data_IF_406102305610
#
_entry.id   IF_406102305610
#
_cell.length_a   1.000
_cell.length_b   1.000
_cell.length_c   1.000
_cell.angle_alpha   90.00
_cell.angle_beta   90.00
_cell.angle_gamma   90.00
#
_symmetry.space_group_name_H-M   'P 1'
#
loop_
_entity.id
_entity.type
_entity.pdbx_description
1 polymer ?
#
# COMPACT_ATOMS: atom_id res chain seq x y z
N UNK A 1 6.63 15.69 17.59
CA UNK A 1 5.20 16.21 16.64
C UNK A 1 4.92 14.62 16.52
N UNK A 2 3.44 14.71 16.05
CA UNK A 2 3.57 12.84 15.86
C UNK A 2 2.82 13.14 14.71
N UNK A 3 2.97 12.17 13.72
CA UNK A 3 2.92 11.83 12.20
C UNK A 3 1.58 10.95 12.03
N UNK A 4 0.62 10.83 10.93
CA UNK A 4 -0.11 10.14 11.25
C UNK A 4 0.31 9.50 9.49
N UNK A 5 0.37 7.99 9.71
CA UNK A 5 0.54 7.24 8.41
C UNK A 5 -0.76 6.12 8.03
N UNK A 6 -1.42 7.08 6.71
CA UNK A 6 -2.80 6.10 6.02
C UNK A 6 -1.86 4.97 5.46
N UNK A 7 -2.18 3.88 5.65
CA UNK A 7 -2.16 2.95 4.94
C UNK A 7 -3.05 2.03 3.79
N UNK A 8 -3.30 1.86 2.75
CA UNK A 8 -3.97 1.48 2.00
C UNK A 8 -4.12 0.03 1.69
N UNK A 9 -4.89 -0.49 2.36
CA UNK A 9 -4.40 -1.78 2.24
C UNK A 9 -5.40 -2.92 1.62
N UNK A 10 -5.21 -3.97 1.13
CA UNK A 10 -6.03 -5.25 -0.21
C UNK A 10 -7.23 -5.58 0.95
N UNK A 11 -7.25 -6.07 2.27
CA UNK A 11 -8.06 -6.92 2.64
C UNK A 11 -7.46 -7.09 4.23
N UNK A 12 -8.46 -7.70 4.86
CA UNK A 12 -8.12 -7.84 6.68
C UNK A 12 -6.92 -8.33 6.91
N UNK A 13 -6.38 -8.79 6.34
CA UNK A 13 -5.27 -9.56 6.52
C UNK A 13 -3.87 -8.85 6.97
N UNK A 14 -4.07 -7.96 6.09
CA UNK A 14 -3.12 -6.62 5.64
C UNK A 14 -3.46 -5.60 7.15
N UNK A 15 -4.77 -5.39 7.35
CA UNK A 15 -5.51 -4.86 7.82
C UNK A 15 -4.93 -4.96 9.44
N UNK A 16 -5.20 -6.35 9.82
CA UNK A 16 -4.33 -6.70 11.21
C UNK A 16 -3.32 -6.72 11.47
N UNK A 17 -2.72 -7.12 10.62
CA UNK A 17 -0.93 -7.05 10.44
C UNK A 17 -0.09 -5.65 10.95
N UNK A 18 -1.49 -4.52 10.29
CA UNK A 18 -1.35 -3.29 10.41
C UNK A 18 -1.02 -2.56 11.99
N UNK A 19 -2.39 -2.91 12.05
CA UNK A 19 -2.82 -2.72 13.63
C UNK A 19 -2.45 -3.19 15.02
N UNK A 20 -1.84 -4.71 14.51
CA UNK A 20 -1.22 -5.08 15.86
C UNK A 20 0.04 -5.46 16.11
N UNK A 21 0.91 -5.34 14.80
CA UNK A 21 2.26 -5.15 14.51
C UNK A 21 2.32 -3.99 13.87
N UNK A 22 2.47 -3.47 13.41
CA UNK A 22 2.96 -1.97 12.78
C UNK A 22 2.65 -0.87 13.60
N UNK A 23 1.66 -0.78 13.76
CA UNK A 23 1.18 0.10 14.93
C UNK A 23 1.31 0.30 16.34
N UNK A 24 2.33 -0.56 17.35
CA UNK A 24 2.29 -0.83 18.06
C UNK A 24 4.13 -0.16 17.66
N UNK A 25 4.70 -0.56 17.17
CA UNK A 25 6.01 -0.43 16.69
C UNK A 25 5.99 1.21 16.13
N UNK A 26 5.77 1.89 15.90
CA UNK A 26 5.22 2.80 14.95
C UNK A 26 5.02 3.87 15.93
N UNK A 27 4.24 3.68 16.85
CA UNK A 27 4.01 4.45 18.10
C UNK A 27 4.95 5.26 18.81
N UNK A 28 5.91 4.03 19.23
CA UNK A 28 6.83 4.37 19.65
C UNK A 28 8.15 5.40 19.06
N UNK A 29 7.81 5.87 17.76
CA UNK A 29 8.41 6.38 17.13
C UNK A 29 7.79 7.95 16.99
N UNK A 30 6.51 8.20 17.66
CA UNK A 30 5.25 9.22 17.11
C UNK A 30 5.10 9.25 16.10
N UNK A 31 4.72 7.67 15.44
CA UNK A 31 4.15 7.66 14.58
C UNK A 31 2.53 7.26 14.55
N UNK A 32 1.41 7.49 14.25
CA UNK A 32 0.05 7.12 14.20
C UNK A 32 -0.15 6.23 13.01
N UNK A 33 -0.68 5.06 13.20
CA UNK A 33 -0.85 4.29 11.74
C UNK A 33 -2.37 3.89 11.69
N UNK A 34 -2.86 4.05 10.60
CA UNK A 34 -4.21 4.05 10.07
C UNK A 34 -4.51 3.28 9.05
N UNK A 35 -4.66 1.98 9.12
CA UNK A 35 -4.66 1.12 8.00
C UNK A 35 -6.51 1.35 7.04
N UNK A 36 -6.32 1.26 5.98
CA UNK A 36 -7.92 1.04 5.84
C UNK A 36 -7.97 0.41 4.12
N UNK A 37 -9.04 -0.41 4.55
CA UNK A 37 -9.00 -1.32 3.15
C UNK A 37 -9.71 -0.79 2.23
N UNK A 38 -9.17 -1.12 1.03
CA UNK A 38 -9.43 -0.50 -0.30
C UNK A 38 -11.22 -0.64 -0.18
N UNK A 39 -11.38 0.05 -0.93
CA UNK A 39 -13.44 0.00 -1.08
C UNK A 39 -13.19 -0.38 -2.75
N UNK A 40 -14.11 -1.71 -2.87
CA UNK A 40 -14.50 -2.40 -4.21
C UNK A 40 -16.03 -1.56 -4.39
N UNK A 41 -16.45 -2.20 -5.71
CA UNK A 41 -17.97 -1.61 -5.86
C UNK A 41 -18.44 -2.63 -5.12
N UNK A 42 -19.69 -2.36 -4.57
CA UNK A 42 -20.66 -3.00 -4.03
C UNK A 42 -20.50 -4.09 -3.53
N UNK A 43 -19.69 -3.81 -1.98
CA UNK A 43 -19.87 -5.27 -1.14
C UNK A 43 -18.22 -6.44 -1.34
N UNK A 44 -18.00 -5.93 -2.43
CA UNK A 44 -16.94 -7.51 -2.52
C UNK A 44 -16.01 -6.56 -1.49
N UNK A 45 -15.72 -7.45 -0.38
CA UNK A 45 -14.82 -7.55 0.61
C UNK A 45 -13.73 -8.10 0.12
N UNK A 46 -12.45 -7.64 -0.21
CA UNK A 46 -11.11 -8.24 -0.20
C UNK A 46 -10.78 -9.46 -1.69
N UNK A 47 -11.84 -8.79 -2.36
CA UNK A 47 -11.24 -9.51 -4.13
C UNK A 47 -10.67 -8.82 -5.07
N UNK A 48 -10.40 -9.01 -5.98
CA UNK A 48 -9.60 -8.44 -6.82
C UNK A 48 -9.53 -7.19 -7.08
N UNK A 49 -8.49 -6.38 -6.68
CA UNK A 49 -8.82 -4.54 -6.99
C UNK A 49 -7.72 -4.26 -8.28
N UNK A 50 -8.70 -3.36 -8.35
CA UNK A 50 -7.95 -2.86 -9.80
C UNK A 50 -7.16 -1.19 -9.50
N UNK A 51 -6.69 -0.97 -10.18
CA UNK A 51 -5.94 0.64 -10.03
C UNK A 51 -6.92 1.59 -9.32
N UNK A 52 -8.08 1.84 -10.26
CA UNK A 52 -9.05 2.89 -9.77
C UNK A 52 -9.79 2.76 -8.62
N UNK A 53 -10.25 2.07 -7.41
CA UNK A 53 -10.16 1.63 -6.70
C UNK A 53 -9.02 2.31 -5.69
N UNK A 54 -7.81 1.82 -5.83
CA UNK A 54 -6.68 1.95 -5.11
C UNK A 54 -6.53 3.51 -5.39
N UNK A 55 -6.93 4.09 -6.48
CA UNK A 55 -6.51 5.73 -6.59
C UNK A 55 -7.57 6.37 -5.96
N UNK A 56 -8.72 6.25 -6.39
CA UNK A 56 -9.68 6.62 -5.74
C UNK A 56 -9.78 6.85 -3.77
N UNK A 57 -9.59 5.67 -3.58
CA UNK A 57 -8.75 5.82 -1.86
C UNK A 57 -7.99 6.93 -1.47
N UNK A 58 -7.07 6.84 -2.14
CA UNK A 58 -5.95 7.54 -2.19
C UNK A 58 -6.08 8.71 -2.34
N UNK A 59 -6.46 9.02 -3.27
CA UNK A 59 -7.12 10.79 -3.52
C UNK A 59 -7.89 11.11 -2.40
N UNK A 60 -9.29 10.44 -1.95
CA UNK A 60 -9.82 10.91 -0.50
C UNK A 60 -8.94 11.43 0.16
N UNK A 61 -8.19 10.14 0.91
CA UNK A 61 -7.31 10.42 1.96
C UNK A 61 -6.43 11.58 1.80
N UNK A 62 -5.81 12.03 0.28
CA UNK A 62 -4.90 13.23 0.29
C UNK A 62 -6.12 14.48 0.37
N UNK A 63 -7.21 14.72 -0.46
CA UNK A 63 -8.09 15.30 -0.33
C UNK A 63 -8.67 15.48 1.47
N UNK A 64 -8.88 14.78 2.14
CA UNK A 64 -9.22 14.92 3.28
C UNK A 64 -8.60 15.16 4.70
N UNK A 65 -7.36 14.94 4.59
CA UNK A 65 -6.02 14.89 5.51
C UNK A 65 -5.28 15.91 4.86
N UNK A 66 -4.41 16.68 6.14
CA UNK A 66 -4.12 17.86 6.32
C UNK A 66 -2.07 17.38 5.70
N UNK A 67 -1.72 18.40 5.42
CA UNK A 67 0.00 18.70 4.94
C UNK A 67 0.93 17.09 5.77
N UNK A 68 0.32 16.79 7.27
CA UNK A 68 0.98 16.38 8.35
C UNK A 68 1.18 14.97 7.89
N UNK A 69 0.00 14.52 6.70
CA UNK A 69 -0.32 12.86 6.66
C UNK A 69 0.55 12.70 5.91
N UNK A 70 1.15 11.12 6.02
CA UNK A 70 1.45 10.66 5.02
C UNK A 70 0.78 9.20 4.34
N UNK A 71 0.88 9.05 3.40
CA UNK A 71 -0.14 7.90 2.31
C UNK A 71 1.04 7.15 1.72
N UNK A 72 0.98 5.74 2.15
CA UNK A 72 1.46 4.35 1.52
C UNK A 72 0.08 3.28 1.15
N UNK A 73 0.55 2.56 1.02
CA UNK A 73 -0.31 1.36 0.11
C UNK A 73 0.59 0.23 0.80
N UNK A 74 -0.13 -0.93 0.78
CA UNK A 74 0.57 -2.38 1.50
C UNK A 74 -0.48 -3.23 0.45
N UNK A 75 0.06 -3.26 -1.56
CA UNK A 75 -0.54 -4.00 -1.97
C UNK A 75 0.34 -5.02 -2.80
N UNK A 76 -0.06 -6.28 -3.00
CA UNK A 76 0.47 -7.22 -3.76
C UNK A 76 0.72 -6.77 -5.26
N UNK A 77 1.92 -7.45 -5.52
CA UNK A 77 2.49 -7.40 -6.99
C UNK A 77 1.73 -8.71 -7.62
N UNK A 78 1.82 -9.39 -6.92
CA UNK A 78 0.88 -10.30 -8.14
C UNK A 78 -0.99 -10.80 -7.87
N UNK A 79 -1.20 -9.71 -7.30
CA UNK A 79 -2.60 -9.34 -7.17
C UNK A 79 -3.01 -8.35 -7.96
N UNK A 80 -2.21 -7.51 -8.76
CA UNK A 80 -2.26 -6.21 -9.40
C UNK A 80 -2.30 -6.08 -10.80
N UNK A 81 -1.84 -7.07 -11.28
CA UNK A 81 -1.40 -6.77 -12.48
C UNK A 81 -1.77 -5.51 -13.49
N UNK A 82 -2.58 -4.62 -13.25
CA UNK A 82 -3.29 -3.34 -13.86
C UNK A 82 -3.06 -2.40 -13.40
N UNK A 83 -1.91 -2.40 -12.75
CA UNK A 83 -1.35 -1.25 -12.44
C UNK A 83 -0.51 -0.12 -13.37
N UNK A 84 -0.59 0.62 -12.85
CA UNK A 84 0.48 1.78 -13.99
C UNK A 84 1.93 1.23 -14.06
N UNK A 85 2.40 0.88 -15.02
CA UNK A 85 3.86 0.89 -15.66
C UNK A 85 4.04 -0.68 -15.59
N UNK A 86 2.90 -1.51 -15.10
CA UNK A 86 2.80 -3.02 -15.11
C UNK A 86 3.15 -3.49 -16.61
N UNK A 87 2.81 -2.79 -17.46
CA UNK A 87 2.62 -3.55 -19.03
C UNK A 87 3.69 -3.35 -19.60
N UNK A 88 4.97 -1.65 -19.26
CA UNK A 88 5.78 -1.92 -19.59
C UNK A 88 6.92 -2.59 -18.95
N UNK A 89 6.96 -3.18 -17.87
CA UNK A 89 7.53 -4.14 -16.77
C UNK A 89 7.45 -5.59 -17.33
N UNK A 90 7.24 -6.06 -18.20
CA UNK A 90 6.89 -6.91 -18.20
C UNK A 90 8.07 -7.60 -19.08
N UNK A 91 8.93 -6.78 -19.90
CA UNK A 91 10.30 -7.42 -20.07
C UNK A 91 11.16 -7.26 -19.07
N UNK A 92 11.17 -7.06 -17.94
CA UNK A 92 12.11 -6.67 -16.31
C UNK A 92 12.00 -8.17 -15.80
N UNK A 93 13.32 -8.67 -16.15
CA UNK A 93 13.06 -10.22 -15.23
C UNK A 93 13.33 -10.07 -13.96
N UNK A 94 13.55 -8.64 -13.82
CA UNK A 94 14.46 -8.42 -12.23
C UNK A 94 13.10 -7.76 -11.69
N UNK A 95 12.50 -8.79 -10.66
CA UNK A 95 10.81 -8.08 -9.73
C UNK A 95 10.90 -7.00 -9.07
N UNK A 96 12.23 -6.74 -8.45
CA UNK A 96 12.47 -5.93 -7.78
C UNK A 96 12.37 -4.28 -8.42
N UNK A 97 13.24 -4.45 -9.61
CA UNK A 97 13.27 -3.43 -10.59
C UNK A 97 11.56 -2.81 -11.37
N UNK A 98 10.87 -3.97 -11.59
CA UNK A 98 9.33 -4.21 -11.79
C UNK A 98 8.59 -3.06 -10.62
N UNK A 99 8.77 -3.91 -9.52
CA UNK A 99 8.12 -3.40 -8.21
C UNK A 99 8.15 -1.90 -8.17
N UNK A 100 9.63 -1.44 -8.54
CA UNK A 100 10.36 0.22 -8.51
C UNK A 100 9.09 0.97 -9.30
N UNK A 101 9.59 0.33 -10.78
CA UNK A 101 8.74 1.42 -12.01
C UNK A 101 7.48 1.20 -11.40
N UNK A 102 6.92 0.06 -10.97
CA UNK A 102 5.16 0.27 -10.83
C UNK A 102 5.05 1.34 -9.70
N UNK A 103 5.64 1.39 -8.68
CA UNK A 103 5.76 2.51 -7.94
C UNK A 103 5.89 3.76 -7.82
N UNK A 104 7.26 4.18 -8.98
CA UNK A 104 6.96 5.42 -9.42
C UNK A 104 6.18 6.02 -10.24
N UNK A 105 5.27 4.90 -11.20
CA UNK A 105 4.13 5.04 -12.20
C UNK A 105 2.80 5.63 -11.58
N UNK A 106 2.86 5.08 -9.93
CA UNK A 106 1.59 5.23 -9.36
C UNK A 106 1.78 6.64 -8.69
N UNK A 107 3.12 6.85 -8.65
CA UNK A 107 3.66 8.27 -7.33
C UNK A 107 3.41 9.04 -8.86
N UNK A 108 3.53 9.33 -9.65
CA UNK A 108 4.03 9.78 -10.61
C UNK A 108 2.48 10.08 -11.46
N UNK A 109 1.33 9.70 -11.19
CA UNK A 109 0.16 9.61 -11.68
C UNK A 109 -0.71 10.65 -10.78
N UNK A 110 -0.40 10.02 -9.74
CA UNK A 110 -1.12 10.52 -8.64
C UNK A 110 -0.77 12.15 -7.97
N UNK A 111 0.85 12.29 -8.44
CA UNK A 111 1.54 13.49 -8.39
C UNK A 111 1.11 14.41 -6.73
N UNK A 112 1.67 13.23 -5.56
CA UNK A 112 1.44 14.05 -4.39
C UNK A 112 2.28 14.03 -3.93
N UNK A 113 3.07 14.66 -3.26
CA UNK A 113 4.64 14.72 -2.65
C UNK A 113 4.27 14.05 -0.59
N UNK A 114 2.88 13.57 -0.38
CA UNK A 114 2.66 12.99 0.42
C UNK A 114 2.05 11.21 0.48
N UNK A 115 2.52 11.25 -0.73
CA UNK A 115 1.77 9.74 -1.52
C UNK A 115 3.53 9.12 -1.32
N UNK A 116 3.69 7.81 -0.31
CA UNK A 116 5.01 6.83 -1.04
C UNK A 116 4.49 5.47 -1.38
N UNK A 117 4.11 5.12 -2.54
CA UNK A 117 3.44 4.01 -2.49
C UNK A 117 4.52 2.83 -2.73
N UNK A 118 3.80 1.31 -2.08
CA UNK A 118 4.71 0.33 -1.71
C UNK A 118 4.22 -0.35 -2.01
N UNK A 119 4.54 -1.59 -3.31
CA UNK A 119 4.51 -2.83 -3.71
C UNK A 119 5.03 -3.80 -2.89
N UNK A 120 4.32 -4.99 -2.00
CA UNK A 120 4.89 -6.27 -1.34
C UNK A 120 5.22 -7.11 -2.92
N UNK A 121 6.41 -7.39 -3.07
CA UNK A 121 6.98 -7.86 -4.13
C UNK A 121 6.73 -9.20 -3.87
N UNK A 122 6.61 -10.06 -2.82
CA UNK A 122 5.90 -11.41 -2.65
C UNK A 122 4.62 -10.90 -1.51
N UNK A 123 3.92 -12.56 -2.12
CA UNK A 123 2.72 -12.59 -1.31
C UNK A 123 3.01 -12.38 0.03
N UNK A 124 2.03 -11.77 0.73
CA UNK A 124 2.34 -11.44 2.00
C UNK A 124 1.99 -12.32 3.37
N UNK A 125 1.39 -13.41 2.74
CA UNK A 125 1.65 -14.58 3.70
C UNK A 125 3.43 -14.81 3.41
N UNK A 126 3.86 -14.77 2.51
CA UNK A 126 5.43 -15.77 2.94
C UNK A 126 6.08 -14.63 3.93
N UNK A 127 5.87 -13.39 3.91
CA UNK A 127 6.59 -12.72 5.15
C UNK A 127 6.29 -13.21 6.18
N UNK A 128 5.14 -13.91 6.84
CA UNK A 128 4.29 -14.22 7.72
C UNK A 128 5.56 -15.64 8.44
N UNK A 129 5.92 -16.12 7.22
CA UNK A 129 7.04 -17.49 7.36
C UNK A 129 8.60 -17.43 7.16
N UNK A 130 8.89 -15.67 6.74
CA UNK A 130 10.25 -16.01 6.46
C UNK A 130 10.97 -15.44 7.84
N UNK A 131 10.37 -15.11 8.76
CA UNK A 131 10.54 -14.46 10.12
C UNK A 131 11.30 -13.56 10.01
N UNK A 132 11.17 -12.57 9.28
CA UNK A 132 11.40 -11.13 9.22
C UNK A 132 11.13 -10.24 9.88
N UNK A 133 10.09 -10.24 10.76
CA UNK A 133 8.69 -9.93 11.58
C UNK A 133 9.10 -10.14 13.09
N UNK A 134 10.38 -11.11 13.28
CA UNK A 134 10.82 -11.45 14.59
C UNK A 134 11.94 -10.55 15.18
N UNK A 135 11.91 -9.82 15.32
CA UNK A 135 12.78 -8.41 15.46
C UNK A 135 12.30 -7.77 17.24
#
# INVERSE_FOLDING_TARGET
MSKRLYIVVEGQTEEEFAKDLMAPYFLDHGIYIYPTIIHTSRGHKGGFVNYEHLKNDINRLLKSQGEDVVVTTFVDFFRCPELPGAEDCSRIQNHAERVAKIEKAISDDINDWRLYPYIQLHEFEALLFSGSFLI
#
